data_IF_107139530342
#
_entry.id   IF_107139530342
#
_cell.length_a   1.000
_cell.length_b   1.000
_cell.length_c   1.000
_cell.angle_alpha   90.00
_cell.angle_beta   90.00
_cell.angle_gamma   90.00
#
_symmetry.space_group_name_H-M   'P 1'
#
loop_
_entity.id
_entity.type
_entity.pdbx_description
1 polymer ?
#
# COMPACT_ATOMS: atom_id res chain seq x y z
N UNK A 1 19.34 -29.94 12.58
CA UNK A 1 20.30 -29.20 13.76
C UNK A 1 21.12 -28.42 13.17
N UNK A 2 20.84 -26.90 13.78
CA UNK A 2 21.68 -25.62 13.42
C UNK A 2 22.94 -26.54 14.08
N UNK A 3 24.44 -25.95 12.82
CA UNK A 3 25.92 -26.06 13.48
C UNK A 3 26.13 -25.33 14.68
N UNK A 4 26.88 -25.57 15.38
CA UNK A 4 27.94 -24.02 16.21
C UNK A 4 28.29 -23.20 15.38
N UNK A 5 28.80 -23.33 14.08
CA UNK A 5 29.56 -22.27 13.80
C UNK A 5 28.36 -21.41 13.07
N UNK A 6 26.95 -22.05 12.86
CA UNK A 6 25.76 -21.49 12.08
C UNK A 6 25.22 -20.39 13.24
N UNK A 7 25.10 -20.89 14.22
CA UNK A 7 24.42 -20.46 15.44
C UNK A 7 25.25 -18.87 15.77
N UNK A 8 26.94 -19.26 15.93
CA UNK A 8 27.67 -18.06 16.20
C UNK A 8 27.53 -17.16 14.86
N UNK A 9 27.46 -17.17 13.85
CA UNK A 9 27.39 -16.39 12.95
C UNK A 9 25.76 -15.35 13.19
N UNK A 10 24.76 -16.28 13.26
CA UNK A 10 23.82 -15.66 13.50
C UNK A 10 23.55 -14.58 14.68
N UNK A 11 24.38 -15.43 15.66
CA UNK A 11 24.54 -14.05 17.05
C UNK A 11 25.21 -13.09 16.43
N UNK A 12 26.44 -13.35 15.82
CA UNK A 12 26.62 -11.84 15.11
C UNK A 12 26.03 -11.03 14.18
N UNK A 13 25.28 -12.07 13.26
CA UNK A 13 24.21 -11.46 12.45
C UNK A 13 23.47 -10.27 13.08
N UNK A 14 22.66 -11.12 14.32
CA UNK A 14 22.02 -10.31 15.01
C UNK A 14 21.97 -9.31 15.90
N UNK A 15 23.57 -8.67 16.32
CA UNK A 15 23.75 -7.50 16.65
C UNK A 15 23.77 -5.92 15.42
N UNK A 16 23.91 -6.85 13.95
CA UNK A 16 23.44 -5.83 13.11
C UNK A 16 22.54 -5.26 12.43
N UNK A 17 21.93 -6.27 13.20
CA UNK A 17 19.99 -6.52 12.35
C UNK A 17 19.26 -5.66 13.12
N UNK A 18 19.33 -4.99 14.33
CA UNK A 18 18.69 -4.10 15.21
C UNK A 18 17.83 -3.32 14.87
N UNK A 19 17.43 -3.11 13.77
CA UNK A 19 16.36 -2.33 13.11
C UNK A 19 16.21 -0.80 12.92
N UNK A 20 16.22 0.02 12.50
CA UNK A 20 16.37 1.60 12.55
C UNK A 20 15.53 1.62 13.97
N UNK A 21 17.03 2.61 14.47
CA UNK A 21 16.70 3.02 16.13
C UNK A 21 16.29 4.49 15.81
N UNK A 22 16.62 5.72 14.41
CA UNK A 22 16.43 6.95 14.43
C UNK A 22 14.82 6.98 13.95
N UNK A 23 14.71 8.49 13.78
CA UNK A 23 13.52 9.05 13.61
C UNK A 23 13.17 8.29 12.03
N UNK A 24 14.50 9.14 11.85
CA UNK A 24 14.67 9.47 9.98
C UNK A 24 14.55 7.57 9.44
N UNK A 25 15.05 6.92 10.20
CA UNK A 25 15.09 5.49 9.54
C UNK A 25 13.95 4.66 9.59
N UNK A 26 12.76 4.74 10.94
CA UNK A 26 11.72 4.68 10.94
C UNK A 26 10.85 5.02 9.71
N UNK A 27 10.83 6.36 9.32
CA UNK A 27 10.32 7.23 8.70
C UNK A 27 10.69 6.29 7.39
N UNK A 28 11.48 5.66 7.27
CA UNK A 28 12.06 5.29 5.47
C UNK A 28 11.58 3.63 5.73
N UNK A 29 11.71 3.00 6.80
CA UNK A 29 11.10 1.77 7.33
C UNK A 29 9.58 1.91 7.19
N UNK A 30 8.84 3.24 7.66
CA UNK A 30 7.78 2.93 7.36
C UNK A 30 6.88 3.03 6.13
N UNK A 31 7.65 3.19 5.05
CA UNK A 31 7.45 3.70 3.18
C UNK A 31 7.49 2.22 3.05
N UNK A 32 8.45 0.97 3.42
CA UNK A 32 8.01 -0.35 2.62
C UNK A 32 6.99 -1.05 3.05
N UNK A 33 6.61 -0.20 3.98
CA UNK A 33 4.63 -0.93 3.79
C UNK A 33 3.93 -0.07 2.84
N UNK A 34 4.14 1.07 2.47
CA UNK A 34 3.73 1.61 1.38
C UNK A 34 4.39 0.94 0.01
N UNK A 35 4.95 0.41 0.01
CA UNK A 35 5.49 -0.06 -1.68
C UNK A 35 4.53 -0.68 -2.23
N UNK A 36 3.30 -1.50 -1.72
CA UNK A 36 2.40 -1.76 -2.39
C UNK A 36 0.96 -0.91 -1.93
N UNK A 37 0.90 0.22 -1.27
CA UNK A 37 0.46 0.99 -1.32
C UNK A 37 -1.18 0.57 -0.70
N UNK A 38 -1.61 -0.37 0.11
CA UNK A 38 -2.28 -1.15 0.60
C UNK A 38 -2.93 -0.96 1.92
N UNK A 39 -1.68 -0.47 2.32
CA UNK A 39 -1.63 -0.15 4.12
C UNK A 39 -1.74 2.00 4.36
N UNK A 40 -2.40 1.98 4.52
CA UNK A 40 -2.42 3.91 4.99
C UNK A 40 -3.88 3.94 4.28
N UNK A 41 -4.05 5.53 4.12
CA UNK A 41 -4.70 6.34 3.15
C UNK A 41 -4.79 6.08 1.53
N UNK A 42 -5.68 5.80 1.32
CA UNK A 42 -5.92 5.71 -0.45
C UNK A 42 -5.05 6.52 -0.77
N UNK A 43 -4.27 6.32 -1.99
CA UNK A 43 -3.32 7.04 -3.46
C UNK A 43 -3.32 5.60 -4.53
N UNK A 44 -3.20 6.67 -5.27
CA UNK A 44 -2.41 6.22 -6.70
C UNK A 44 -1.72 6.23 -6.72
N UNK A 45 -0.86 5.28 -6.95
CA UNK A 45 1.10 5.13 -6.66
C UNK A 45 1.42 5.54 -8.04
N UNK A 46 2.87 5.42 -7.91
CA UNK A 46 3.56 6.59 -9.28
C UNK A 46 3.55 6.09 -10.20
N UNK A 47 3.88 4.13 -10.66
CA UNK A 47 3.20 3.14 -11.41
C UNK A 47 1.73 3.60 -11.83
N UNK A 48 0.92 4.25 -11.43
CA UNK A 48 -0.10 3.99 -11.69
C UNK A 48 -0.64 5.63 -12.34
N UNK A 49 -1.69 5.57 -13.38
CA UNK A 49 -2.50 6.92 -13.45
C UNK A 49 -3.45 7.36 -13.15
N UNK A 50 -3.24 8.54 -12.50
CA UNK A 50 -4.20 9.23 -11.61
C UNK A 50 -4.93 9.58 -12.66
N UNK A 51 -4.88 9.70 -14.17
CA UNK A 51 -5.92 10.77 -14.96
C UNK A 51 -7.12 9.23 -14.87
N UNK A 52 -6.92 8.08 -15.05
CA UNK A 52 -7.56 6.83 -14.82
C UNK A 52 -8.33 6.95 -14.14
N UNK A 53 -7.58 6.83 -12.96
CA UNK A 53 -8.63 6.77 -11.52
C UNK A 53 -9.49 8.44 -11.52
N UNK A 54 -9.31 9.26 -11.95
CA UNK A 54 -10.23 10.76 -11.79
C UNK A 54 -10.92 10.11 -12.74
N UNK A 55 -11.06 9.41 -13.81
CA UNK A 55 -12.06 9.63 -15.41
C UNK A 55 -13.04 8.17 -14.37
N UNK A 56 -12.27 7.38 -13.67
CA UNK A 56 -13.10 6.11 -13.53
C UNK A 56 -14.45 6.38 -12.29
N UNK A 57 -14.04 7.74 -11.02
CA UNK A 57 -14.43 8.23 -9.96
C UNK A 57 -15.43 9.19 -10.92
N UNK A 58 -15.26 9.88 -11.65
CA UNK A 58 -16.13 11.21 -12.77
C UNK A 58 -17.60 10.36 -13.20
N UNK A 59 -17.01 9.06 -13.79
CA UNK A 59 -18.19 8.12 -14.38
C UNK A 59 -18.87 7.73 -13.24
N UNK A 60 -18.02 7.37 -12.54
CA UNK A 60 -19.32 6.50 -11.26
C UNK A 60 -19.92 7.60 -10.48
N UNK A 61 -19.31 8.59 -9.87
CA UNK A 61 -20.20 10.04 -9.73
C UNK A 61 -21.81 10.08 -10.67
N UNK A 62 -21.05 10.40 -11.89
CA UNK A 62 -22.19 10.44 -13.18
C UNK A 62 -23.51 9.48 -13.14
N UNK A 63 -22.90 8.46 -12.89
CA UNK A 63 -23.74 6.93 -12.87
C UNK A 63 -25.01 7.24 -11.63
N UNK A 64 -24.29 7.24 -10.47
CA UNK A 64 -25.01 7.42 -9.40
C UNK A 64 -25.78 8.47 -8.69
N UNK A 65 -24.81 10.16 -9.17
CA UNK A 65 -25.66 10.60 -8.83
C UNK A 65 -25.94 10.85 -7.50
N UNK A 66 -24.97 10.79 -6.16
CA UNK A 66 -24.98 11.00 -5.50
C UNK A 66 -25.48 12.47 -4.68
N UNK A 67 -26.83 12.43 -4.24
CA UNK A 67 -26.98 13.56 -3.33
C UNK A 67 -26.77 13.73 -2.27
N UNK A 68 -26.48 13.22 -1.48
CA UNK A 68 -26.05 12.98 0.40
C UNK A 68 -24.82 12.81 0.73
N UNK A 69 -24.03 13.09 1.93
CA UNK A 69 -22.74 12.87 2.01
C UNK A 69 -22.84 11.34 2.13
N UNK A 70 -23.64 10.70 2.52
CA UNK A 70 -23.06 9.08 2.79
C UNK A 70 -22.91 8.74 1.07
N UNK A 71 -24.16 8.86 0.17
CA UNK A 71 -23.93 8.78 -0.96
C UNK A 71 -22.78 9.18 -1.90
N UNK A 72 -22.10 10.31 -1.40
CA UNK A 72 -20.79 10.80 -2.12
C UNK A 72 -19.56 9.92 -1.58
N UNK A 73 -19.88 9.45 -0.44
CA UNK A 73 -19.18 8.97 0.91
C UNK A 73 -18.69 7.59 -0.21
N UNK A 74 -20.17 6.63 -0.32
CA UNK A 74 -20.04 5.46 -0.81
C UNK A 74 -19.64 5.09 -2.70
N UNK A 75 -19.87 6.12 -3.32
CA UNK A 75 -19.67 5.94 -4.70
C UNK A 75 -18.04 6.04 -4.47
N UNK A 76 -17.57 7.76 -3.77
CA UNK A 76 -15.86 7.52 -4.14
C UNK A 76 -15.06 6.26 -3.47
N UNK A 77 -15.78 5.80 -2.63
CA UNK A 77 -15.46 4.46 -2.00
C UNK A 77 -15.18 3.19 -3.06
N UNK A 78 -16.48 3.07 -3.43
CA UNK A 78 -16.24 2.72 -4.74
C UNK A 78 -15.26 2.57 -5.70
N UNK A 79 -14.92 3.58 -5.95
CA UNK A 79 -13.65 4.24 -6.65
C UNK A 79 -12.56 3.31 -6.27
N UNK A 80 -12.29 3.81 -5.01
CA UNK A 80 -10.66 3.61 -4.80
C UNK A 80 -10.67 1.81 -4.09
N UNK A 81 -11.72 1.38 -3.41
CA UNK A 81 -11.64 0.12 -3.77
C UNK A 81 -11.94 -0.59 -4.88
N UNK A 82 -12.06 -0.39 -6.14
CA UNK A 82 -12.22 -0.84 -7.51
C UNK A 82 -10.49 -0.89 -7.88
N UNK A 83 -9.79 0.03 -7.87
CA UNK A 83 -8.56 0.69 -7.67
C UNK A 83 -7.87 -0.16 -7.18
N UNK A 84 -7.51 -0.56 -5.98
CA UNK A 84 -7.05 -1.50 -5.06
C UNK A 84 -7.17 -3.06 -5.79
N UNK A 85 -8.34 -3.37 -5.96
CA UNK A 85 -8.80 -4.38 -6.30
C UNK A 85 -7.73 -4.36 -7.35
N UNK A 86 -7.80 -4.10 -8.30
CA UNK A 86 -7.47 -4.29 -9.89
C UNK A 86 -5.82 -4.30 -9.47
N UNK A 87 -5.28 -3.31 -8.87
CA UNK A 87 -3.70 -3.42 -8.07
C UNK A 87 -3.18 -4.17 -7.73
N UNK A 88 -4.21 -5.43 -6.98
CA UNK A 88 -3.95 -6.90 -6.07
C UNK A 88 -3.91 -7.50 -7.36
N UNK A 89 -5.10 -7.42 -7.98
CA UNK A 89 -4.63 -8.41 -8.95
C UNK A 89 -3.66 -8.64 -10.16
N UNK A 90 -3.13 -7.08 -10.63
CA UNK A 90 -1.77 -7.07 -11.25
C UNK A 90 -0.24 -7.30 -10.25
N UNK A 91 -0.60 -7.35 -9.30
CA UNK A 91 0.35 -8.55 -8.30
C UNK A 91 0.28 -9.48 -8.02
N UNK A 92 -0.94 -10.33 -7.99
CA UNK A 92 -0.75 -11.64 -8.39
C UNK A 92 -0.11 -12.33 -9.44
N UNK A 93 -0.68 -11.86 -10.53
CA UNK A 93 -0.07 -12.04 -11.96
C UNK A 93 2.15 -11.68 -11.55
N UNK A 94 2.49 -11.12 -10.86
CA UNK A 94 3.85 -10.44 -11.55
C UNK A 94 4.71 -11.21 -10.12
#
# INVERSE_FOLDING_TARGET
MSTPAQVNANRANAQQSTGPKAAEGKAIASRNNFQWGFCGRFSVLPCESQAEFDELKAALRNEHQPITPTETLLVDNMAEHYWLSRRALMLQDA
#
